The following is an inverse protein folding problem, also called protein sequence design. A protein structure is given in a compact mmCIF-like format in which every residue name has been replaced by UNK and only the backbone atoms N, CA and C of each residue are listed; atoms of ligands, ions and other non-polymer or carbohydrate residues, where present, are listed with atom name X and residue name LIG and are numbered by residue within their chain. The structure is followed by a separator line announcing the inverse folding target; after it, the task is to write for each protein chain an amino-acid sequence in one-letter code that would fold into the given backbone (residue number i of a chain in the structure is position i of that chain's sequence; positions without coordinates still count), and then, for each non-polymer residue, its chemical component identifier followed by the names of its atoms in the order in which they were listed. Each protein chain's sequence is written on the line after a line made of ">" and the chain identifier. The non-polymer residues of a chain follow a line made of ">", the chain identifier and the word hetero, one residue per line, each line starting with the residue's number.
data_IF_255206751560
#
_entry.id   IF_255206751560
#
_cell.length_a   1.000
_cell.length_b   1.000
_cell.length_c   1.000
_cell.angle_alpha   90.00
_cell.angle_beta   90.00
_cell.angle_gamma   90.00
#
_symmetry.space_group_name_H-M   'P 1'
#
loop_
_entity.id
_entity.type
_entity.pdbx_description
1 polymer ?
#
# COMPACT_ATOMS: atom_id res chain seq x y z
N UNK A 1 2.98 -11.96 -8.84
CA UNK A 1 2.55 -10.66 -8.70
C UNK A 1 2.81 -10.94 -7.22
N UNK A 2 4.05 -9.77 -6.81
CA UNK A 2 3.96 -9.22 -5.48
C UNK A 2 3.21 -7.91 -5.08
N UNK A 3 2.85 -8.00 -4.02
CA UNK A 3 1.77 -7.10 -3.83
C UNK A 3 2.90 -5.70 -3.25
N UNK A 4 2.44 -4.26 -3.25
CA UNK A 4 3.18 -3.36 -2.73
C UNK A 4 2.40 -2.77 -1.70
N UNK A 5 2.97 -1.18 -1.08
CA UNK A 5 1.69 -0.71 -0.18
C UNK A 5 1.96 0.73 -0.05
N UNK A 6 1.11 1.60 -0.36
CA UNK A 6 1.68 3.21 0.27
C UNK A 6 1.29 2.84 1.71
N UNK A 7 1.93 4.07 2.09
CA UNK A 7 2.10 4.81 3.52
C UNK A 7 1.92 5.78 3.89
N UNK A 8 1.12 6.56 4.55
CA UNK A 8 0.63 8.26 5.01
C UNK A 8 1.68 8.38 5.74
N UNK A 9 1.99 9.67 5.58
CA UNK A 9 2.83 9.99 6.20
C UNK A 9 2.05 11.65 7.19
N UNK A 10 1.81 11.98 8.03
CA UNK A 10 1.93 13.43 9.02
C UNK A 10 3.06 14.26 8.09
N UNK A 11 2.62 15.52 7.30
CA UNK A 11 4.01 16.36 6.73
C UNK A 11 4.45 16.94 8.02
N UNK A 12 6.22 16.45 7.40
CA UNK A 12 6.84 16.51 8.64
C UNK A 12 7.86 17.69 7.89
N UNK A 13 8.83 18.48 8.55
CA UNK A 13 9.55 19.73 7.97
C UNK A 13 10.63 19.44 7.98
N UNK A 14 11.26 18.29 8.83
CA UNK A 14 12.78 17.90 8.84
C UNK A 14 12.80 16.88 8.20
N UNK A 15 11.92 16.38 6.93
CA UNK A 15 11.72 14.91 6.27
C UNK A 15 12.24 13.90 6.89
N UNK A 16 11.27 13.19 7.63
CA UNK A 16 10.94 12.29 8.50
C UNK A 16 11.85 11.42 9.27
N UNK A 17 13.07 12.28 9.98
CA UNK A 17 14.33 11.72 9.84
C UNK A 17 14.24 11.56 11.40
N UNK A 18 13.10 10.89 12.14
CA UNK A 18 13.51 11.07 13.28
C UNK A 18 14.10 11.88 14.25
N UNK A 19 13.65 13.19 14.10
CA UNK A 19 14.03 14.38 15.04
C UNK A 19 12.55 15.35 14.57
N UNK A 20 12.58 16.32 15.71
CA UNK A 20 11.52 17.18 16.17
C UNK A 20 11.85 18.27 14.77
N UNK A 21 11.00 18.90 13.97
CA UNK A 21 10.97 19.70 13.05
C UNK A 21 11.92 20.77 13.42
N UNK A 22 12.66 21.65 12.42
CA UNK A 22 13.55 22.24 12.72
C UNK A 22 12.98 23.97 13.13
N UNK A 23 11.60 24.08 12.77
CA UNK A 23 10.32 24.99 13.18
C UNK A 23 9.39 24.49 13.09
N UNK A 24 9.03 24.09 14.48
CA UNK A 24 7.59 23.10 14.68
C UNK A 24 6.28 24.46 14.60
N UNK A 25 6.82 25.40 14.47
CA UNK A 25 5.42 26.18 14.98
C UNK A 25 5.36 26.69 13.82
N UNK A 26 6.24 26.27 12.42
CA UNK A 26 5.44 26.90 10.99
C UNK A 26 5.43 25.96 10.64
N UNK A 27 5.26 24.60 11.00
CA UNK A 27 4.56 23.12 10.95
C UNK A 27 3.13 23.29 11.23
N UNK A 28 1.94 23.68 10.09
CA UNK A 28 0.91 24.09 10.31
C UNK A 28 0.35 22.62 9.50
N UNK A 29 0.77 22.20 8.77
CA UNK A 29 0.39 20.91 8.11
C UNK A 29 0.28 19.26 8.91
N UNK A 30 1.51 19.86 9.58
CA UNK A 30 1.05 18.38 10.66
C UNK A 30 -0.31 18.00 11.33
N UNK A 31 -0.70 18.98 11.56
CA UNK A 31 -1.61 19.57 12.40
C UNK A 31 -3.21 20.11 11.62
N UNK A 32 -2.81 19.76 10.07
CA UNK A 32 -3.95 20.28 9.65
C UNK A 32 -5.25 19.44 8.88
N UNK A 33 -6.33 19.66 9.03
CA UNK A 33 -7.52 18.79 9.29
C UNK A 33 -7.27 17.16 8.41
N UNK A 34 -6.13 17.10 7.22
CA UNK A 34 -6.18 15.93 6.42
C UNK A 34 -4.73 15.40 7.04
N UNK A 35 -4.49 15.23 7.95
CA UNK A 35 -2.87 15.00 8.64
C UNK A 35 -3.24 13.65 9.15
N UNK A 36 -2.27 12.71 9.92
CA UNK A 36 -1.80 11.70 10.12
C UNK A 36 -1.27 11.07 11.33
N UNK A 37 -1.70 10.60 12.27
CA UNK A 37 -3.33 9.79 12.37
C UNK A 37 -4.40 10.55 12.76
N UNK A 38 -5.27 11.12 11.80
CA UNK A 38 -6.58 11.93 12.04
C UNK A 38 -6.18 13.29 12.62
N UNK A 39 -6.68 13.35 14.04
CA UNK A 39 -6.57 14.42 15.13
C UNK A 39 -5.50 14.44 15.46
N UNK A 40 -4.31 13.30 15.41
CA UNK A 40 -3.73 13.04 16.71
C UNK A 40 -2.74 14.35 17.37
N UNK A 41 -1.99 14.60 15.97
CA UNK A 41 -0.91 15.38 16.39
C UNK A 41 -1.38 17.19 16.44
N UNK A 42 -2.69 16.84 15.93
CA UNK A 42 -3.39 18.70 16.80
C UNK A 42 -3.80 18.47 17.75
N UNK A 43 -4.05 17.30 18.32
CA UNK A 43 -4.61 17.29 20.12
C UNK A 43 -3.64 17.02 20.88
N UNK A 44 -2.25 16.51 20.51
CA UNK A 44 -1.68 15.79 21.71
C UNK A 44 -0.37 16.90 21.71
N UNK A 45 0.03 17.59 20.63
CA UNK A 45 1.63 18.34 20.53
C UNK A 45 1.92 19.32 21.77
N UNK A 46 2.83 19.22 22.68
CA UNK A 46 3.44 20.42 22.89
C UNK A 46 4.04 20.76 22.62
N UNK A 47 3.85 22.21 21.95
CA UNK A 47 3.85 23.29 21.25
C UNK A 47 5.45 23.38 21.79
N UNK A 48 5.45 24.20 23.21
CA UNK A 48 6.52 24.46 23.67
C UNK A 48 7.41 23.59 24.38
N UNK A 49 7.52 22.57 24.14
CA UNK A 49 8.18 21.06 24.06
C UNK A 49 8.91 21.31 23.04
N UNK A 50 7.84 20.82 22.12
CA UNK A 50 8.71 21.02 20.31
C UNK A 50 9.22 21.95 20.66
N UNK A 51 9.40 23.22 20.66
CA UNK A 51 9.92 24.52 19.92
C UNK A 51 11.39 24.41 20.98
N UNK A 52 11.49 24.36 22.36
CA UNK A 52 12.52 24.20 23.22
C UNK A 52 13.63 23.05 22.68
N UNK A 53 12.98 21.84 21.79
CA UNK A 53 13.95 20.32 21.43
C UNK A 53 14.04 20.84 19.97
N UNK A 54 13.15 21.82 19.28
CA UNK A 54 13.81 21.91 18.01
C UNK A 54 14.87 21.04 16.92
N UNK A 55 15.05 20.46 16.23
CA UNK A 55 15.74 20.02 15.10
C UNK A 55 16.83 18.90 16.12
N UNK A 56 16.22 18.50 17.23
CA UNK A 56 16.92 17.43 18.33
C UNK A 56 16.17 15.91 17.48
N UNK A 57 17.10 15.01 18.03
CA UNK A 57 16.63 13.54 17.84
C UNK A 57 15.71 13.31 19.04
N UNK A 58 14.75 12.72 18.69
CA UNK A 58 13.50 12.03 19.35
C UNK A 58 14.14 11.48 20.53
N UNK A 59 15.39 10.51 20.42
CA UNK A 59 16.05 10.16 21.39
C UNK A 59 16.84 10.57 22.38
N UNK A 60 17.15 11.76 22.29
CA UNK A 60 17.53 13.05 23.13
C UNK A 60 15.86 13.74 24.07
N UNK A 61 14.86 13.35 23.85
CA UNK A 61 14.00 14.56 24.56
C UNK A 61 14.16 13.82 25.65
N UNK A 62 13.75 14.67 26.36
CA UNK A 62 13.88 14.54 28.20
C UNK A 62 12.85 14.11 28.41
N UNK A 63 12.44 13.56 29.97
CA UNK A 63 10.83 12.89 30.23
C UNK A 63 10.44 12.44 29.26
N UNK A 64 9.00 11.86 29.48
CA UNK A 64 7.93 10.79 29.12
C UNK A 64 7.39 11.46 27.42
N UNK A 65 7.81 12.41 27.04
CA UNK A 65 7.59 13.00 25.59
C UNK A 65 7.62 12.61 24.61
N UNK A 66 6.59 11.99 24.10
CA UNK A 66 6.97 10.89 22.69
C UNK A 66 6.17 11.97 21.43
N UNK A 67 6.61 12.75 20.60
CA UNK A 67 6.20 13.14 19.54
C UNK A 67 5.16 12.61 18.87
N UNK A 68 3.38 13.01 18.93
CA UNK A 68 2.42 12.59 18.61
C UNK A 68 2.36 12.28 16.77
N UNK A 69 3.52 13.38 15.77
CA UNK A 69 3.72 12.70 14.71
C UNK A 69 4.44 10.88 14.33
N UNK A 70 4.62 10.36 15.69
CA UNK A 70 5.58 8.92 15.58
C UNK A 70 5.43 7.98 14.65
N UNK A 71 3.84 8.11 14.43
CA UNK A 71 3.64 7.07 13.78
C UNK A 71 4.13 7.30 11.99
N UNK A 72 4.78 8.26 11.51
CA UNK A 72 5.22 8.22 10.37
C UNK A 72 6.95 9.14 10.42
N UNK A 73 7.05 9.74 11.81
CA UNK A 73 8.51 10.67 11.96
C UNK A 73 9.76 10.11 11.71
N UNK A 74 9.81 8.61 11.61
CA UNK A 74 11.14 8.00 11.42
C UNK A 74 11.24 7.33 10.19
N UNK A 75 10.16 7.49 9.54
CA UNK A 75 10.08 6.15 8.19
C UNK A 75 11.42 6.68 7.63
N UNK A 76 12.39 7.48 7.18
CA UNK A 76 13.88 8.25 7.27
C UNK A 76 14.61 8.23 8.21
N UNK A 77 14.18 8.00 9.53
CA UNK A 77 15.15 7.73 10.79
C UNK A 77 16.27 6.94 10.63
N UNK A 78 17.49 7.05 11.41
CA UNK A 78 18.65 6.41 11.47
C UNK A 78 18.81 5.41 12.82
N UNK A 79 17.68 5.70 13.82
CA UNK A 79 18.14 5.39 15.31
C UNK A 79 16.53 5.04 16.00
N UNK A 80 16.83 3.94 16.44
CA UNK A 80 15.41 3.59 16.87
C UNK A 80 14.93 4.89 18.06
N UNK A 81 13.24 4.69 18.36
CA UNK A 81 12.70 6.02 18.99
C UNK A 81 12.15 5.15 19.71
N UNK A 82 11.21 5.64 20.54
CA UNK A 82 10.27 5.33 21.03
C UNK A 82 8.45 5.81 20.72
N UNK A 83 7.75 4.55 20.45
CA UNK A 83 6.20 4.79 19.96
C UNK A 83 5.07 4.69 21.16
N UNK A 84 4.21 5.07 20.53
CA UNK A 84 2.89 5.03 21.89
C UNK A 84 1.59 4.85 21.15
N UNK A 85 0.89 4.01 21.73
CA UNK A 85 -0.44 4.24 21.84
C UNK A 85 -1.26 4.49 23.04
N UNK A 86 -2.21 5.57 23.26
CA UNK A 86 -3.12 5.51 23.99
C UNK A 86 -4.74 4.69 23.77
N UNK A 87 -5.28 4.12 24.85
CA UNK A 87 -6.70 3.40 24.69
C UNK A 87 -7.19 4.16 24.09
N UNK A 88 -8.57 3.61 23.19
CA UNK A 88 -9.71 4.76 23.31
C UNK A 88 -10.64 5.16 24.27
N UNK A 89 -11.14 5.89 24.26
CA UNK A 89 -11.82 6.54 25.44
C UNK A 89 -13.50 6.03 25.54
N UNK A 90 -13.50 5.10 24.70
CA UNK A 90 -14.59 4.57 24.69
C UNK A 90 -14.78 2.84 25.65
N UNK A 91 -12.92 2.56 25.74
CA UNK A 91 -12.63 1.57 26.83
C UNK A 91 -13.33 2.03 28.11
N UNK A 92 -13.19 3.44 28.57
CA UNK A 92 -13.64 3.82 29.90
C UNK A 92 -13.53 2.43 31.19
N UNK A 93 -11.85 1.97 31.28
CA UNK A 93 -11.26 1.19 32.22
C UNK A 93 -10.15 1.88 32.85
N UNK A 94 -9.72 0.69 33.42
CA UNK A 94 -7.81 1.33 33.44
C UNK A 94 -6.92 0.56 32.64
N UNK A 95 -7.68 0.22 31.42
CA UNK A 95 -6.54 -0.23 30.22
C UNK A 95 -5.77 0.99 30.26
N UNK A 96 -4.40 0.91 29.65
CA UNK A 96 -3.10 1.65 29.83
C UNK A 96 -2.72 1.76 28.81
N UNK A 97 -1.71 2.83 28.68
CA UNK A 97 -1.03 3.12 26.98
C UNK A 97 -0.12 2.17 27.19
N UNK A 98 0.00 1.62 25.62
CA UNK A 98 1.10 0.96 25.59
C UNK A 98 2.34 2.03 24.74
N UNK A 99 3.56 1.40 25.06
CA UNK A 99 4.55 2.23 24.91
C UNK A 99 5.89 1.13 24.24
N UNK A 100 6.32 0.97 23.24
CA UNK A 100 7.00 0.42 22.67
C UNK A 100 8.61 1.24 21.60
N UNK A 101 9.18 0.09 21.40
CA UNK A 101 10.57 0.74 20.80
C UNK A 101 10.24 0.33 18.74
N UNK A 102 10.52 1.78 18.47
CA UNK A 102 10.13 2.07 16.77
C UNK A 102 11.36 1.39 16.21
N UNK A 103 11.91 0.55 15.60
CA UNK A 103 13.19 0.61 14.36
C UNK A 103 13.15 1.46 14.08
N UNK A 104 14.88 2.07 13.65
CA UNK A 104 15.09 2.89 12.37
C UNK A 104 14.41 2.79 10.95
N UNK A 105 13.44 3.91 10.46
CA UNK A 105 13.39 3.64 8.81
C UNK A 105 12.05 3.01 9.10
N UNK A 106 11.02 3.30 10.41
CA UNK A 106 9.90 2.43 10.83
C UNK A 106 8.78 3.18 10.56
N UNK A 107 7.47 2.75 9.81
CA UNK A 107 6.03 3.80 10.01
C UNK A 107 4.89 3.06 10.82
N UNK A 108 4.13 3.67 11.25
CA UNK A 108 2.80 3.02 11.84
C UNK A 108 1.81 2.97 10.83
N UNK A 109 0.83 2.28 10.76
CA UNK A 109 0.34 2.22 9.78
C UNK A 109 -1.15 1.23 9.76
N UNK A 110 -2.67 1.09 9.42
CA UNK A 110 -3.26 0.41 9.81
C UNK A 110 -4.55 0.67 8.58
N UNK A 111 -4.82 -0.50 7.72
CA UNK A 111 -5.67 -1.13 6.78
C UNK A 111 -7.45 -0.54 7.02
N UNK A 112 -7.63 0.53 7.27
CA UNK A 112 -8.60 1.25 7.48
C UNK A 112 -9.91 0.68 6.62
N UNK A 113 -9.92 0.49 5.28
CA UNK A 113 -10.75 0.09 4.57
C UNK A 113 -10.82 -1.85 4.84
N UNK A 114 -10.08 -2.76 5.64
CA UNK A 114 -10.06 -3.93 5.40
C UNK A 114 -10.72 -4.21 6.67
N UNK A 115 -10.35 -2.86 7.76
CA UNK A 115 -10.90 -2.98 9.39
C UNK A 115 -12.32 -2.09 9.72
N UNK A 116 -12.62 -1.81 8.27
CA UNK A 116 -14.60 -1.09 8.22
C UNK A 116 -15.14 -1.41 6.69
N UNK A 117 -14.82 -2.95 6.46
CA UNK A 117 -15.62 -3.34 5.97
C UNK A 117 -17.01 -3.95 5.76
N UNK A 118 -18.09 -4.34 5.46
CA UNK A 118 -19.37 -4.61 5.24
C UNK A 118 -19.56 -5.74 6.37
N UNK A 119 -18.52 -6.60 6.12
CA UNK A 119 -18.31 -7.69 6.93
C UNK A 119 -18.22 -7.86 8.10
N UNK A 120 -17.82 -6.58 8.79
CA UNK A 120 -17.24 -6.60 10.29
C UNK A 120 -18.49 -5.98 10.96
N UNK A 121 -19.34 -5.38 9.94
CA UNK A 121 -20.13 -4.82 11.01
C UNK A 121 -21.61 -5.66 11.28
N UNK A 122 -22.06 -5.14 12.41
CA UNK A 122 -23.03 -5.90 13.41
C UNK A 122 -24.24 -4.97 13.42
N UNK A 123 -25.62 -6.03 13.70
CA UNK A 123 -27.02 -5.37 14.20
C UNK A 123 -26.18 -4.32 15.13
N UNK A 124 -27.77 -3.06 15.01
CA UNK A 124 -27.19 -1.58 16.00
C UNK A 124 -26.03 -0.57 15.96
N UNK A 125 -24.99 -1.19 14.58
CA UNK A 125 -23.78 -0.38 14.28
C UNK A 125 -22.78 -0.47 15.16
N UNK A 126 -22.48 -1.68 15.67
CA UNK A 126 -21.39 -2.71 16.03
C UNK A 126 -20.28 -2.96 14.97
N UNK A 127 -19.20 -2.75 15.67
CA UNK A 127 -18.05 -3.81 14.70
C UNK A 127 -17.62 -4.61 15.73
N UNK A 128 -17.39 -6.17 14.76
CA UNK A 128 -16.78 -7.62 15.01
C UNK A 128 -15.22 -7.03 15.20
N UNK A 129 -14.70 -7.26 16.24
CA UNK A 129 -13.43 -6.81 16.64
C UNK A 129 -12.41 -7.85 16.13
N UNK A 130 -12.37 -8.89 16.34
CA UNK A 130 -12.44 -10.49 15.92
C UNK A 130 -12.21 -10.25 14.68
N UNK A 131 -13.34 -9.94 13.79
CA UNK A 131 -13.01 -9.97 12.45
C UNK A 131 -12.48 -8.75 11.42
N UNK A 132 -12.42 -7.91 12.47
CA UNK A 132 -11.31 -6.47 11.90
C UNK A 132 -9.91 -7.09 12.40
N UNK A 133 -9.33 -7.49 13.62
CA UNK A 133 -8.17 -8.02 13.75
C UNK A 133 -7.18 -9.16 12.57
N UNK A 134 -8.77 -10.14 12.49
CA UNK A 134 -8.21 -10.95 11.20
C UNK A 134 -8.18 -10.14 9.77
N UNK A 135 -9.23 -9.44 9.39
CA UNK A 135 -9.02 -8.39 7.83
C UNK A 135 -7.70 -7.93 8.06
N UNK A 136 -6.99 -7.30 9.54
CA UNK A 136 -5.69 -6.07 9.58
C UNK A 136 -4.36 -7.68 9.46
N UNK A 137 -4.76 -8.63 9.65
CA UNK A 137 -3.63 -9.09 9.54
C UNK A 137 -3.56 -10.43 8.32
N UNK A 138 -5.01 -10.78 7.94
CA UNK A 138 -4.79 -10.81 6.04
C UNK A 138 -4.17 -9.65 5.02
N UNK A 139 -4.50 -8.59 5.61
CA UNK A 139 -3.95 -7.61 4.80
C UNK A 139 -2.53 -7.15 4.91
N UNK A 140 -2.03 -7.87 6.06
CA UNK A 140 -0.10 -7.69 5.94
C UNK A 140 0.23 -8.94 5.96
N UNK A 141 -0.18 -10.20 5.81
CA UNK A 141 0.45 -10.73 5.55
C UNK A 141 0.28 -11.35 3.98
N UNK A 142 -0.12 -10.63 2.75
CA UNK A 142 0.22 -10.21 1.67
C UNK A 142 1.37 -9.86 1.24
N UNK A 143 2.01 -9.18 1.73
CA UNK A 143 3.40 -8.34 1.74
C UNK A 143 4.44 -9.14 2.11
N UNK A 144 5.74 -9.38 1.14
CA UNK A 144 6.46 -10.17 1.14
C UNK A 144 7.86 -9.22 2.10
N UNK A 145 8.42 -9.29 3.07
CA UNK A 145 9.20 -9.02 3.23
C UNK A 145 10.75 -9.24 2.19
N UNK A 146 11.49 -8.70 2.38
CA UNK A 146 12.32 -8.15 0.86
C UNK A 146 11.79 -8.10 -0.33
N UNK A 147 11.20 -7.93 -0.63
CA UNK A 147 10.56 -8.14 -1.53
C UNK A 147 9.71 -6.98 -2.43
N UNK A 148 8.33 -6.76 -1.66
CA UNK A 148 7.94 -5.99 -1.06
C UNK A 148 8.00 -4.41 -1.45
N UNK A 149 7.24 -3.71 -1.69
CA UNK A 149 7.71 -1.50 -1.87
C UNK A 149 6.79 -0.79 -1.15
N UNK A 150 7.07 -0.11 -0.40
CA UNK A 150 5.85 0.88 0.13
C UNK A 150 6.59 2.28 0.06
N UNK A 151 5.38 3.41 -0.34
CA UNK A 151 5.16 3.88 -0.95
C UNK A 151 4.96 5.02 -0.48
N UNK A 152 5.52 6.33 0.16
CA UNK A 152 5.02 7.09 1.72
C UNK A 152 4.40 8.23 0.21
N UNK A 153 3.34 8.61 1.30
CA UNK A 153 2.82 10.01 0.61
C UNK A 153 2.27 10.75 1.81
N UNK A 154 1.85 11.83 1.70
CA UNK A 154 1.49 13.09 2.36
C UNK A 154 -0.21 13.19 1.86
N UNK A 155 -1.36 13.51 2.53
CA UNK A 155 -2.86 13.75 2.49
C UNK A 155 -2.83 15.24 2.63
N UNK A 156 -3.83 16.27 1.68
CA UNK A 156 -3.59 16.93 1.76
C UNK A 156 -3.39 18.27 2.50
N UNK A 157 -3.24 18.10 3.81
CA UNK A 157 -2.57 18.95 5.00
C UNK A 157 -0.54 18.78 4.08
N UNK A 158 -0.87 19.39 3.19
CA UNK A 158 0.77 19.46 2.46
C UNK A 158 1.30 20.49 2.20
N UNK A 159 2.71 21.38 2.34
CA UNK A 159 3.23 22.70 1.46
C UNK A 159 2.67 22.56 0.05
N UNK A 160 2.60 21.62 -0.39
CA UNK A 160 2.29 21.64 -2.16
C UNK A 160 1.02 21.88 -2.56
N UNK A 161 0.18 21.99 -1.67
CA UNK A 161 -0.97 22.13 -1.79
C UNK A 161 -1.63 23.48 -2.11
N UNK A 162 -1.83 24.25 -3.45
CA UNK A 162 -2.84 25.13 -3.75
C UNK A 162 -4.57 25.77 -2.49
N UNK A 163 -5.05 26.60 -2.75
CA UNK A 163 -5.94 26.85 -1.85
C UNK A 163 -7.06 26.36 -2.32
N UNK A 164 -7.03 26.32 -4.26
CA UNK A 164 -8.34 25.34 -4.79
C UNK A 164 -7.70 23.82 -5.09
N UNK A 165 -6.48 23.45 -4.89
CA UNK A 165 -5.96 22.06 -5.71
C UNK A 165 -5.64 21.07 -4.17
N UNK A 166 -6.42 20.05 -4.35
CA UNK A 166 -6.43 18.87 -3.46
C UNK A 166 -5.71 17.73 -4.23
N UNK A 167 -4.21 17.73 -3.54
CA UNK A 167 -3.23 16.95 -4.50
C UNK A 167 -2.57 16.03 -2.95
N UNK A 168 -2.91 14.72 -3.22
CA UNK A 168 -1.79 13.80 -2.55
C UNK A 168 -0.69 13.87 -3.49
N UNK A 169 0.43 14.17 -2.06
CA UNK A 169 2.06 14.32 -2.49
C UNK A 169 2.66 12.96 -2.33
N UNK A 170 3.42 12.17 -3.46
CA UNK A 170 4.32 11.51 -3.03
C UNK A 170 5.86 11.38 -2.61
N UNK A 171 6.52 11.16 -0.95
CA UNK A 171 7.19 11.38 -0.32
C UNK A 171 8.31 11.16 -0.33
N UNK A 172 8.37 9.23 -0.77
CA UNK A 172 9.27 8.63 -1.15
C UNK A 172 9.11 7.64 -1.29
N UNK A 173 10.23 6.57 -1.36
CA UNK A 173 10.28 4.51 -1.14
C UNK A 173 11.06 3.89 -0.60
N UNK A 174 10.72 2.90 -0.87
CA UNK A 174 11.70 2.20 -0.55
C UNK A 174 11.38 0.34 -0.19
N UNK A 175 12.43 -0.59 -0.17
CA UNK A 175 11.76 -2.00 0.37
C UNK A 175 11.32 -2.04 1.22
N UNK A 176 10.34 -2.88 1.91
CA UNK A 176 9.62 -3.65 2.79
C UNK A 176 11.00 -4.73 3.42
N UNK A 177 11.29 -4.24 4.93
CA UNK A 177 12.16 -4.98 5.70
C UNK A 177 11.58 -5.80 6.62
N UNK A 178 10.91 -5.26 7.35
CA UNK A 178 10.01 -6.06 8.16
C UNK A 178 8.60 -5.52 8.70
N UNK A 179 7.42 -6.71 8.53
CA UNK A 179 6.45 -6.50 9.10
C UNK A 179 5.77 -6.75 10.18
N UNK A 180 5.60 -5.75 11.35
CA UNK A 180 5.86 -6.02 12.64
C UNK A 180 4.44 -6.60 13.06
N UNK A 181 4.60 -7.40 14.24
CA UNK A 181 3.53 -8.31 14.94
C UNK A 181 1.89 -7.15 15.74
N UNK A 182 1.16 -8.22 15.73
CA UNK A 182 -0.02 -7.78 16.49
C UNK A 182 0.67 -7.27 17.73
N UNK A 183 0.01 -5.96 18.50
CA UNK A 183 0.11 -5.53 20.01
C UNK A 183 -1.01 -5.18 20.06
N UNK A 184 -0.94 -4.91 21.85
CA UNK A 184 -1.97 -4.92 22.81
C UNK A 184 -1.61 -3.52 23.52
N UNK A 185 -2.80 -3.12 23.91
CA UNK A 185 -2.80 -2.17 25.14
C UNK A 185 -2.34 -3.23 26.40
N UNK A 186 -1.53 -2.34 27.51
CA UNK A 186 -1.16 -2.88 28.95
C UNK A 186 -2.75 -2.82 29.46
N UNK A 187 -2.55 -3.93 30.71
CA UNK A 187 -3.70 -3.75 31.80
C UNK A 187 -5.17 -3.71 31.00
N UNK A 188 -5.24 -4.72 29.83
CA UNK A 188 -6.56 -4.52 29.24
C UNK A 188 -7.77 -5.41 30.34
N UNK A 189 -8.91 -4.98 30.48
CA UNK A 189 -9.65 -5.63 31.39
C UNK A 189 -10.25 -7.22 30.91
N UNK A 190 -11.25 -7.56 31.71
CA UNK A 190 -11.77 -8.83 31.23
C UNK A 190 -12.64 -8.51 29.86
N UNK A 191 -13.66 -7.33 29.86
CA UNK A 191 -14.60 -6.88 29.00
C UNK A 191 -13.38 -6.44 28.04
N UNK A 192 -12.73 -5.47 27.91
CA UNK A 192 -11.90 -5.21 26.90
C UNK A 192 -11.48 -5.87 26.27
N UNK A 193 -10.70 -7.76 26.69
CA UNK A 193 -9.78 -8.27 25.93
C UNK A 193 -10.90 -9.06 25.24
N UNK A 194 -12.38 -9.79 25.61
CA UNK A 194 -13.45 -10.09 25.13
C UNK A 194 -14.26 -9.61 24.04
N UNK A 195 -14.57 -8.04 23.97
CA UNK A 195 -14.93 -7.32 23.63
C UNK A 195 -14.02 -6.70 22.16
N UNK A 196 -12.97 -6.56 22.41
CA UNK A 196 -12.07 -5.85 21.82
C UNK A 196 -11.02 -6.44 20.72
N UNK A 197 -10.81 -7.96 21.02
CA UNK A 197 -10.27 -8.76 20.49
C UNK A 197 -8.60 -8.75 21.42
N UNK A 198 -8.77 -8.43 22.71
CA UNK A 198 -7.63 -8.71 23.30
C UNK A 198 -7.20 -7.63 23.68
N UNK A 199 -7.78 -6.10 23.20
CA UNK A 199 -7.54 -4.45 23.50
C UNK A 199 -6.15 -4.21 22.10
N UNK A 200 -6.36 -5.00 20.76
CA UNK A 200 -5.29 -4.70 20.29
C UNK A 200 -5.23 -3.14 19.40
N UNK A 201 -3.85 -2.77 19.32
CA UNK A 201 -3.52 -2.11 18.49
C UNK A 201 -3.48 -1.53 17.13
N UNK A 202 -4.57 -0.87 16.55
CA UNK A 202 -4.37 -0.65 14.86
C UNK A 202 -2.79 -0.44 14.60
N UNK A 203 -2.15 0.15 14.97
CA UNK A 203 -1.16 0.52 14.47
C UNK A 203 -0.55 -1.09 14.16
N UNK A 204 0.19 -0.92 13.34
CA UNK A 204 1.14 -1.82 12.65
C UNK A 204 2.76 -1.65 11.88
N UNK A 205 3.73 -1.68 12.58
CA UNK A 205 5.16 -1.15 12.29
C UNK A 205 5.25 -2.00 10.92
N UNK A 206 6.01 -1.30 9.95
CA UNK A 206 6.58 -1.05 9.12
C UNK A 206 7.73 -0.74 8.46
N UNK A 207 8.70 -1.43 8.92
CA UNK A 207 10.20 -1.30 8.44
C UNK A 207 10.82 -1.50 7.04
N UNK A 208 11.15 -0.54 7.09
CA UNK A 208 12.47 -0.61 5.46
C UNK A 208 13.51 -0.60 5.45
N UNK A 209 13.86 -1.31 4.52
CA UNK A 209 15.75 -1.37 4.17
C UNK A 209 16.16 0.00 3.56
N UNK A 210 15.37 1.68 4.36
CA UNK A 210 16.26 3.16 4.00
C UNK A 210 17.80 2.59 4.85
N UNK A 211 18.71 3.62 4.57
CA UNK A 211 18.56 4.25 3.60
C UNK A 211 19.68 3.13 2.10
N UNK A 212 19.48 1.86 2.34
CA UNK A 212 20.38 1.04 1.30
C UNK A 212 19.31 0.99 -0.28
N UNK A 213 18.18 0.57 0.90
CA UNK A 213 17.08 0.21 -0.75
C UNK A 213 15.73 1.34 -0.42
N UNK A 214 16.12 2.32 -0.31
CA UNK A 214 14.91 3.58 -0.35
C UNK A 214 15.37 4.93 -0.17
N UNK A 215 14.82 5.85 -0.68
CA UNK A 215 14.82 7.53 -0.45
C UNK A 215 13.79 8.10 -0.26
N UNK A 216 13.73 9.46 0.24
CA UNK A 216 12.97 10.11 0.20
C UNK A 216 13.17 11.34 -0.91
N UNK A 217 12.12 12.13 -1.47
CA UNK A 217 12.00 13.43 -1.89
C UNK A 217 12.21 14.68 -0.78
N UNK A 218 13.02 15.27 -1.31
CA UNK A 218 13.80 16.49 -0.60
C UNK A 218 12.81 17.79 0.06
N UNK A 219 11.75 17.50 0.27
CA UNK A 219 10.81 18.78 -0.16
C UNK A 219 11.38 20.08 0.84
N UNK A 220 11.99 19.26 2.04
CA UNK A 220 11.89 20.02 3.04
C UNK A 220 13.52 21.13 3.09
N UNK A 221 14.11 20.92 1.75
CA UNK A 221 15.53 21.63 1.48
C UNK A 221 14.88 22.47 0.81
N UNK A 222 13.16 22.44 -0.10
CA UNK A 222 13.18 23.45 -1.11
C UNK A 222 12.07 24.09 -1.39
N UNK A 223 11.20 23.49 0.24
CA UNK A 223 9.76 24.57 0.68
C UNK A 223 10.27 26.51 0.32
N UNK A 224 11.44 26.54 -0.01
CA UNK A 224 11.26 28.61 -0.20
C UNK A 224 11.33 28.50 -1.65
N UNK A 225 12.16 27.73 -2.71
CA UNK A 225 12.29 27.39 -3.72
C UNK A 225 11.03 26.60 -4.63
N UNK A 226 9.93 27.49 -5.08
CA UNK A 226 8.87 27.32 -5.53
C UNK A 226 9.43 26.37 -7.48
N UNK A 227 10.44 27.54 -7.93
CA UNK A 227 10.95 26.51 -9.26
C UNK A 227 11.53 25.33 -9.30
N UNK A 228 12.33 25.03 -8.09
CA UNK A 228 12.56 23.85 -7.83
C UNK A 228 11.89 22.53 -7.30
N UNK A 229 11.09 22.81 -6.85
CA UNK A 229 9.88 22.10 -6.42
C UNK A 229 9.34 21.69 -7.19
N UNK A 230 8.56 22.76 -8.08
CA UNK A 230 7.76 21.96 -9.82
C UNK A 230 8.84 21.23 -10.55
N UNK A 231 9.82 21.20 -10.27
CA UNK A 231 10.68 19.97 -11.24
C UNK A 231 10.66 18.64 -10.53
N UNK A 232 10.39 18.63 -9.54
CA UNK A 232 10.71 17.23 -8.82
C UNK A 232 9.38 16.93 -8.01
N UNK A 233 8.01 17.48 -7.53
CA UNK A 233 7.56 17.40 -6.95
C UNK A 233 5.99 16.61 -7.78
N UNK A 234 6.28 15.29 -7.03
CA UNK A 234 5.65 13.77 -7.44
C UNK A 234 4.24 13.85 -6.83
N UNK A 235 2.91 14.03 -8.13
CA UNK A 235 1.69 13.83 -7.53
C UNK A 235 1.21 12.05 -8.06
N UNK A 236 1.04 11.52 -7.94
CA UNK A 236 0.41 10.79 -8.65
C UNK A 236 -1.37 10.51 -9.19
N UNK A 237 -0.97 10.25 -10.81
CA UNK A 237 -2.24 9.95 -11.45
C UNK A 237 -3.12 8.72 -10.84
N UNK A 238 -2.90 7.82 -10.08
CA UNK A 238 -4.13 7.50 -9.66
C UNK A 238 -3.89 7.76 -7.83
N UNK A 239 -4.47 8.50 -7.73
CA UNK A 239 -4.99 9.05 -6.20
C UNK A 239 -5.25 7.72 -5.77
N UNK A 240 -6.35 7.21 -6.38
CA UNK A 240 -6.95 6.07 -5.50
C UNK A 240 -6.02 5.27 -4.33
N UNK A 241 -4.65 5.08 -5.43
CA UNK A 241 -3.68 3.86 -4.41
C UNK A 241 -2.96 5.21 -2.67
N UNK A 242 -3.24 6.21 -2.73
CA UNK A 242 -2.92 7.04 -1.94
C UNK A 242 -4.01 7.38 -1.03
N UNK A 243 -4.79 6.46 -0.51
CA UNK A 243 -5.71 6.98 0.76
C UNK A 243 -5.70 6.22 1.77
N UNK A 244 -6.85 6.67 2.63
CA UNK A 244 -6.58 6.03 4.02
C UNK A 244 -5.26 6.22 4.86
N UNK A 245 -4.67 5.25 5.26
CA UNK A 245 -3.41 5.01 6.11
C UNK A 245 -2.80 4.16 5.27
N UNK A 246 -2.77 3.27 4.32
CA UNK A 246 -2.42 2.31 3.48
C UNK A 246 -3.47 1.47 2.59
N UNK A 247 -2.76 1.21 1.29
CA UNK A 247 -3.91 0.43 0.26
C UNK A 247 -2.73 -0.23 -0.59
N UNK A 248 -3.11 -1.36 -1.12
CA UNK A 248 -2.73 -2.24 -1.75
C UNK A 248 -1.77 -1.40 -3.34
N UNK A 249 -1.22 -1.72 -3.87
CA UNK A 249 -0.22 -1.60 -5.23
C UNK A 249 0.10 -2.84 -5.59
N UNK A 250 -0.50 -2.78 -7.22
CA UNK A 250 -0.18 -3.75 -8.03
C UNK A 250 0.91 -3.32 -8.52
N UNK A 251 2.16 -4.77 -9.43
CA UNK A 251 3.20 -4.77 -9.88
C UNK A 251 2.94 -3.49 -11.32
N UNK A 252 1.97 -3.42 -11.79
CA UNK A 252 1.51 -2.33 -13.04
C UNK A 252 2.04 -0.93 -12.14
N UNK A 253 0.76 -0.45 -11.03
CA UNK A 253 1.34 0.77 -10.81
C UNK A 253 2.83 1.38 -10.05
N UNK A 254 2.99 0.14 -9.46
CA UNK A 254 4.53 0.04 -9.04
C UNK A 254 5.66 0.81 -9.88
N UNK A 255 5.31 -0.02 -11.02
CA UNK A 255 6.20 0.33 -12.37
C UNK A 255 6.31 1.58 -12.59
N UNK A 256 5.04 2.20 -12.80
CA UNK A 256 4.82 3.79 -13.34
C UNK A 256 4.95 4.24 -11.74
N UNK A 257 5.29 3.82 -10.89
CA UNK A 257 5.82 5.26 -9.69
C UNK A 257 7.27 4.97 -9.76
N UNK A 258 7.76 3.77 -9.48
CA UNK A 258 9.11 3.82 -9.64
C UNK A 258 9.89 4.34 -11.16
N UNK A 259 9.39 4.23 -12.90
CA UNK A 259 9.94 4.79 -13.53
C UNK A 259 9.73 6.54 -13.09
N UNK A 260 8.98 6.90 -12.95
CA UNK A 260 9.06 8.31 -12.03
C UNK A 260 9.78 8.84 -11.21
N UNK A 261 10.01 7.62 -10.70
CA UNK A 261 11.26 8.02 -8.99
C UNK A 261 12.05 8.06 -9.93
N UNK A 262 12.70 7.22 -10.94
CA UNK A 262 13.78 7.28 -11.55
C UNK A 262 14.34 8.64 -12.42
N UNK A 263 13.16 9.10 -13.11
CA UNK A 263 13.40 10.47 -13.62
C UNK A 263 13.54 11.70 -12.57
N UNK A 264 12.53 11.02 -11.48
CA UNK A 264 13.10 12.53 -10.55
C UNK A 264 14.44 12.63 -9.84
N UNK A 265 15.02 11.14 -9.86
CA UNK A 265 16.28 11.18 -9.28
C UNK A 265 17.40 11.69 -10.02
N UNK A 266 17.22 11.62 -11.29
CA UNK A 266 17.87 12.08 -12.27
C UNK A 266 17.64 13.52 -12.56
N UNK A 267 16.55 14.31 -12.32
CA UNK A 267 16.10 15.33 -12.50
C UNK A 267 17.00 16.05 -11.22
N UNK A 268 17.05 15.41 -9.74
CA UNK A 268 17.78 15.91 -8.23
C UNK A 268 19.06 15.65 -9.02
N UNK A 269 19.86 14.79 -9.61
CA UNK A 269 21.35 14.81 -9.80
C UNK A 269 21.62 15.80 -10.58
N UNK A 270 21.13 16.46 -11.60
CA UNK A 270 21.55 17.19 -12.69
C UNK A 270 21.33 18.55 -11.78
N UNK A 271 20.37 18.88 -11.02
CA UNK A 271 20.33 20.16 -10.21
C UNK A 271 21.35 20.02 -9.12
N UNK A 272 22.56 19.04 -9.05
CA UNK A 272 23.39 18.84 -8.20
C UNK A 272 22.84 18.60 -6.48
N UNK A 273 21.73 18.11 -6.50
CA UNK A 273 21.12 17.91 -5.21
C UNK A 273 22.24 17.28 -4.62
N UNK A 274 22.33 17.39 -2.73
CA UNK A 274 23.18 16.41 -1.90
C UNK A 274 22.28 15.91 -0.70
N UNK A 275 21.58 15.76 -0.95
CA UNK A 275 20.43 14.67 0.26
C UNK A 275 20.40 13.15 0.38
N UNK A 276 20.42 12.98 -1.05
CA UNK A 276 20.83 11.67 -1.33
C UNK A 276 22.05 10.86 -2.07
N UNK A 277 22.92 9.69 -2.07
CA UNK A 277 23.42 9.24 -3.43
C UNK A 277 22.69 8.87 -4.18
N UNK A 278 22.49 9.91 -5.16
CA UNK A 278 21.44 9.71 -6.37
C UNK A 278 22.11 8.86 -7.47
N UNK A 279 23.76 8.99 -8.01
CA UNK A 279 23.78 7.97 -8.62
C UNK A 279 23.43 6.40 -7.96
N UNK A 280 24.25 6.10 -6.88
CA UNK A 280 23.28 4.77 -6.16
C UNK A 280 21.74 4.55 -6.46
N UNK A 281 20.86 5.43 -6.15
CA UNK A 281 19.28 5.39 -5.97
C UNK A 281 19.06 4.96 -7.28
N UNK A 282 19.68 5.83 -8.10
CA UNK A 282 19.29 5.64 -10.05
C UNK A 282 19.41 3.92 -10.55
N UNK A 283 20.51 3.89 -9.97
CA UNK A 283 21.37 2.31 -10.13
C UNK A 283 19.89 1.29 -9.47
N UNK A 284 19.47 2.05 -8.39
CA UNK A 284 18.97 0.92 -7.85
C UNK A 284 17.52 0.65 -8.14
N UNK A 285 17.04 2.26 -8.86
CA UNK A 285 15.88 2.13 -9.45
C UNK A 285 15.85 1.47 -10.66
N UNK A 286 16.79 1.36 -11.24
CA UNK A 286 17.26 0.91 -12.88
C UNK A 286 16.39 -0.99 -12.41
N UNK A 287 17.49 -1.24 -11.70
CA UNK A 287 17.39 -2.87 -10.99
C UNK A 287 16.02 -3.16 -11.01
N UNK A 288 15.09 -2.13 -9.99
CA UNK A 288 14.13 -2.39 -9.42
C UNK A 288 12.86 -2.43 -10.10
N UNK A 289 13.10 -1.60 -11.52
CA UNK A 289 12.37 -1.58 -13.25
C UNK A 289 12.36 -3.05 -13.21
N UNK A 290 13.42 -3.51 -13.71
CA UNK A 290 13.60 -4.92 -14.14
C UNK A 290 13.47 -6.12 -12.94
N UNK A 291 13.19 -5.71 -11.93
CA UNK A 291 12.93 -6.48 -11.25
C UNK A 291 10.96 -7.03 -11.65
N UNK A 292 10.54 -5.46 -11.38
CA UNK A 292 8.99 -5.16 -11.07
C UNK A 292 8.73 -5.85 -12.91
N UNK A 293 9.14 -5.62 -13.59
CA UNK A 293 8.69 -6.40 -15.15
C UNK A 293 9.03 -7.29 -14.84
N UNK A 294 9.93 -8.60 -14.57
CA UNK A 294 9.79 -9.76 -14.32
C UNK A 294 8.84 -10.12 -13.18
N UNK A 295 8.04 -9.79 -12.26
CA UNK A 295 7.12 -10.43 -11.48
C UNK A 295 5.83 -9.85 -12.05
N UNK A 296 5.73 -8.67 -12.89
CA UNK A 296 4.82 -8.98 -13.86
C UNK A 296 4.56 -9.71 -14.75
N UNK A 297 5.28 -10.13 -15.25
CA UNK A 297 4.99 -11.36 -16.10
C UNK A 297 4.33 -10.73 -17.78
N UNK A 298 4.32 -11.39 -18.13
CA UNK A 298 2.91 -11.05 -19.46
C UNK A 298 1.80 -11.18 -19.02
N UNK A 299 1.22 -11.88 -18.18
CA UNK A 299 -0.32 -11.93 -18.13
C UNK A 299 -0.74 -11.54 -16.65
N UNK A 300 -0.69 -10.02 -16.30
CA UNK A 300 -0.73 -9.92 -14.98
C UNK A 300 -2.59 -9.40 -14.00
N UNK A 301 -3.26 -9.99 -15.40
CA UNK A 301 -4.56 -10.11 -15.57
C UNK A 301 -5.00 -11.57 -15.12
N UNK A 302 -3.80 -12.74 -15.16
CA UNK A 302 -4.22 -14.16 -14.80
C UNK A 302 -4.75 -14.19 -13.69
N UNK A 303 -4.42 -13.73 -12.40
CA UNK A 303 -5.09 -14.35 -11.20
C UNK A 303 -6.28 -13.49 -10.95
N UNK A 304 -6.89 -12.90 -11.31
CA UNK A 304 -7.89 -12.23 -11.50
C UNK A 304 -9.09 -12.81 -12.08
N UNK A 305 -8.37 -13.40 -12.98
CA UNK A 305 -9.54 -14.26 -13.95
C UNK A 305 -9.64 -15.58 -13.62
N UNK A 306 -8.31 -16.52 -13.14
CA UNK A 306 -8.62 -17.37 -12.46
C UNK A 306 -9.39 -17.21 -11.32
N UNK A 307 -9.75 -16.18 -10.30
CA UNK A 307 -10.86 -16.41 -9.41
C UNK A 307 -12.34 -16.20 -9.86
N UNK A 308 -12.34 -14.85 -10.62
CA UNK A 308 -13.22 -15.52 -11.72
C UNK A 308 -13.98 -16.62 -12.01
N UNK A 309 -13.13 -17.38 -12.43
CA UNK A 309 -13.69 -18.68 -13.11
C UNK A 309 -13.32 -20.11 -11.75
N UNK A 310 -13.51 -19.54 -10.35
CA UNK A 310 -13.35 -20.22 -9.18
C UNK A 310 -12.02 -21.08 -9.00
N UNK A 311 -11.40 -20.73 -9.32
CA UNK A 311 -9.86 -22.17 -9.92
C UNK A 311 -8.72 -21.57 -9.41
N UNK A 312 -8.89 -20.66 -7.94
CA UNK A 312 -7.82 -19.91 -6.77
C UNK A 312 -6.72 -20.96 -6.84
N UNK A 313 -7.34 -22.59 -6.61
CA UNK A 313 -5.96 -23.41 -6.58
C UNK A 313 -5.02 -23.28 -7.50
N UNK A 314 -5.10 -22.83 -8.75
CA UNK A 314 -3.74 -22.35 -9.91
C UNK A 314 -3.20 -21.25 -9.39
N UNK A 315 -3.49 -20.18 -8.68
CA UNK A 315 -2.88 -19.01 -8.71
C UNK A 315 -1.35 -19.31 -7.86
N UNK A 316 -1.33 -20.33 -7.17
CA UNK A 316 0.43 -19.95 -6.30
C UNK A 316 1.33 -21.18 -7.41
N UNK A 317 0.76 -21.94 -8.12
CA UNK A 317 1.45 -22.45 -9.37
C UNK A 317 1.66 -21.20 -10.47
N UNK A 318 0.78 -20.43 -11.23
CA UNK A 318 0.76 -19.33 -12.28
C UNK A 318 2.03 -18.22 -11.37
N UNK A 319 1.91 -17.95 -10.19
CA UNK A 319 2.88 -17.27 -9.55
C UNK A 319 4.41 -17.62 -9.63
N UNK A 320 4.55 -19.17 -9.37
CA UNK A 320 5.68 -19.82 -9.49
C UNK A 320 6.30 -19.52 -10.73
N UNK A 321 5.23 -20.30 -11.61
CA UNK A 321 5.98 -20.41 -13.14
C UNK A 321 6.06 -18.92 -13.57
N UNK A 322 5.12 -17.82 -13.46
CA UNK A 322 5.86 -16.44 -13.91
C UNK A 322 7.28 -16.01 -13.26
N UNK A 323 7.70 -16.41 -12.21
CA UNK A 323 8.63 -16.39 -11.77
C UNK A 323 10.04 -17.05 -12.58
N UNK A 324 10.25 -18.25 -13.06
CA UNK A 324 10.45 -19.13 -13.95
C UNK A 324 10.61 -18.45 -15.67
N UNK A 325 9.93 -17.76 -16.09
CA UNK A 325 9.44 -17.73 -17.18
C UNK A 325 8.74 -18.55 -18.12
N UNK A 326 7.63 -19.27 -17.34
CA UNK A 326 6.86 -20.27 -18.01
C UNK A 326 5.79 -19.91 -17.87
N UNK A 327 5.51 -18.79 -18.36
CA UNK A 327 4.17 -18.10 -18.03
C UNK A 327 2.84 -18.20 -19.09
N UNK A 328 4.01 -18.42 -20.19
CA UNK A 328 2.94 -18.55 -21.58
C UNK A 328 2.85 -20.15 -21.60
N UNK A 329 3.65 -21.09 -21.33
CA UNK A 329 3.23 -22.35 -21.18
C UNK A 329 2.06 -22.74 -20.68
N UNK A 330 2.72 -22.43 -19.47
CA UNK A 330 1.21 -22.73 -18.09
C UNK A 330 -0.11 -21.60 -18.40
N UNK A 331 -0.13 -20.63 -19.16
CA UNK A 331 -1.09 -20.47 -19.31
C UNK A 331 -2.23 -21.51 -20.33
N UNK A 332 -1.43 -21.67 -21.46
CA UNK A 332 -1.95 -22.56 -22.42
C UNK A 332 -2.34 -24.08 -22.19
N UNK A 333 -1.80 -24.85 -21.07
CA UNK A 333 -1.96 -25.78 -20.30
C UNK A 333 -3.22 -25.87 -19.61
N UNK A 334 -3.45 -24.27 -18.85
CA UNK A 334 -5.00 -24.23 -18.14
C UNK A 334 -5.91 -23.84 -19.16
N UNK A 335 -5.71 -23.21 -19.97
CA UNK A 335 -6.86 -23.34 -21.00
C UNK A 335 -7.10 -24.65 -21.53
N UNK A 336 -6.13 -25.27 -21.76
CA UNK A 336 -6.76 -26.51 -22.64
C UNK A 336 -6.72 -27.69 -21.56
N UNK A 337 -6.51 -27.15 -20.23
CA UNK A 337 -7.59 -27.90 -18.86
C UNK A 337 -8.72 -27.53 -19.19
N UNK A 338 -9.32 -25.99 -19.17
CA UNK A 338 -10.36 -25.59 -19.03
C UNK A 338 -11.22 -26.01 -20.39
N UNK A 339 -11.08 -26.46 -21.36
CA UNK A 339 -11.51 -27.03 -22.95
C UNK A 339 -11.44 -28.16 -22.47
N UNK A 340 -11.24 -29.04 -21.57
CA UNK A 340 -11.08 -30.42 -21.40
C UNK A 340 -10.10 -31.16 -22.42
N UNK A 341 -9.36 -30.34 -23.06
CA UNK A 341 -7.93 -30.76 -23.52
C UNK A 341 -7.00 -31.29 -22.94
N UNK A 342 -6.74 -31.22 -22.37
CA UNK A 342 -5.79 -31.78 -20.66
C UNK A 342 -6.98 -32.20 -19.37
N UNK A 343 -6.10 -33.49 -18.96
CA UNK A 343 -6.64 -34.21 -17.42
C UNK A 343 -6.11 -33.67 -16.83
N UNK A 344 -4.72 -33.48 -16.48
CA UNK A 344 -4.11 -33.00 -15.39
C UNK A 344 -3.12 -31.29 -16.07
N UNK A 345 -2.32 -30.70 -15.25
CA UNK A 345 -1.61 -29.38 -15.21
C UNK A 345 -0.55 -30.02 -14.34
N UNK A 346 0.83 -30.09 -14.63
CA UNK A 346 1.97 -30.70 -14.32
C UNK A 346 2.18 -29.49 -13.06
N UNK A 347 2.33 -29.86 -11.71
CA UNK A 347 2.31 -29.09 -10.21
C UNK A 347 1.07 -28.54 -9.76
N UNK A 348 -0.17 -29.15 -10.62
CA UNK A 348 -1.43 -28.33 -9.80
C UNK A 348 -1.94 -29.88 -9.24
N UNK A 349 -1.95 -29.62 -7.75
CA UNK A 349 -3.38 -30.59 -7.06
C UNK A 349 -4.86 -30.22 -7.39
N UNK A 350 -5.31 -30.89 -8.17
CA UNK A 350 -6.94 -30.63 -7.97
C UNK A 350 -7.60 -31.28 -8.02
N UNK A 351 -8.81 -31.73 -6.88
CA UNK A 351 -9.49 -33.08 -7.05
C UNK A 351 -10.49 -33.19 -7.94
N UNK A 352 -11.15 -34.08 -8.17
CA UNK A 352 -11.92 -34.39 -9.80
C UNK A 352 -13.21 -33.48 -9.53
N UNK A 353 -13.72 -32.98 -8.39
CA UNK A 353 -15.20 -32.02 -7.82
C UNK A 353 -14.90 -30.72 -8.66
N UNK A 354 -13.49 -30.15 -8.13
CA UNK A 354 -13.03 -28.41 -8.87
C UNK A 354 -12.88 -28.84 -9.87
N UNK A 355 -12.32 -29.83 -10.61
CA UNK A 355 -11.91 -29.73 -11.90
C UNK A 355 -13.21 -30.04 -12.65
N UNK A 356 -14.02 -30.55 -12.35
CA UNK A 356 -15.39 -30.55 -13.05
C UNK A 356 -16.18 -29.22 -12.55
N UNK A 357 -16.05 -28.79 -11.67
CA UNK A 357 -16.56 -27.45 -11.47
C UNK A 357 -16.14 -25.78 -12.01
N UNK A 358 -15.09 -25.92 -12.25
CA UNK A 358 -14.54 -24.77 -13.10
C UNK A 358 -14.18 -24.92 -14.73
N UNK A 359 -13.82 -26.13 -15.29
CA UNK A 359 -14.55 -26.88 -16.62
C UNK A 359 -15.86 -26.83 -17.02
N UNK A 360 -16.92 -26.95 -15.97
CA UNK A 360 -17.88 -26.11 -15.92
C UNK A 360 -18.40 -25.27 -15.98
N UNK A 361 -18.03 -24.13 -15.04
CA UNK A 361 -17.94 -22.42 -15.39
C UNK A 361 -17.38 -21.90 -16.36
N UNK A 362 -15.98 -22.35 -17.14
CA UNK A 362 -15.49 -22.30 -18.16
C UNK A 362 -16.58 -22.38 -19.88
N UNK A 363 -17.35 -23.60 -19.71
CA UNK A 363 -18.52 -23.97 -20.60
C UNK A 363 -19.60 -22.95 -20.49
N UNK A 364 -19.77 -22.79 -19.02
CA UNK A 364 -21.30 -21.51 -19.18
C UNK A 364 -20.67 -20.49 -19.83
N UNK A 365 -19.85 -20.03 -20.11
CA UNK A 365 -18.83 -18.72 -20.63
C UNK A 365 -19.55 -18.74 -22.64
N UNK A 366 -19.90 -17.41 -22.97
CA UNK A 366 -20.37 -17.57 -24.39
C UNK A 366 -19.36 -17.13 -24.96
N UNK A 367 -19.45 -17.29 -26.72
CA UNK A 367 -18.14 -17.77 -27.31
C UNK A 367 -17.19 -16.36 -26.87
N UNK A 368 -17.84 -15.36 -26.98
CA UNK A 368 -17.25 -14.00 -26.72
C UNK A 368 -16.32 -13.58 -25.46
N UNK A 369 -17.05 -14.39 -24.52
CA UNK A 369 -16.55 -13.45 -23.10
C UNK A 369 -15.90 -15.09 -22.96
N UNK A 370 -15.36 -15.83 -23.41
CA UNK A 370 -14.38 -17.18 -23.30
C UNK A 370 -12.69 -16.69 -24.66
N UNK A 371 -13.69 -15.85 -25.60
CA UNK A 371 -12.30 -15.54 -26.45
C UNK A 371 -12.08 -13.74 -25.75
N UNK A 372 -12.79 -13.04 -25.00
CA UNK A 372 -12.03 -11.97 -24.19
C UNK A 372 -11.20 -12.58 -22.75
N UNK A 373 -11.57 -13.69 -22.08
CA UNK A 373 -11.18 -14.16 -21.25
C UNK A 373 -9.83 -14.83 -21.23
N UNK A 374 -9.47 -15.09 -22.35
CA UNK A 374 -8.37 -16.28 -23.02
C UNK A 374 -7.52 -15.12 -23.91
N UNK A 375 -7.69 -14.27 -24.76
CA UNK A 375 -6.92 -13.65 -25.30
C UNK A 375 -6.43 -12.20 -25.25
N UNK A 376 -6.97 -11.74 -24.28
CA UNK A 376 -6.87 -10.06 -23.86
C UNK A 376 -6.76 -9.89 -21.62
N UNK A 377 -8.10 -10.45 -21.06
CA UNK A 377 -7.82 -10.24 -20.09
C UNK A 377 -7.29 -10.41 -19.54
N UNK A 378 -6.45 -11.56 -19.95
CA UNK A 378 -4.90 -11.91 -18.54
C UNK A 378 -3.47 -11.14 -19.12
N UNK A 379 -3.68 -10.13 -20.40
CA UNK A 379 -2.84 -9.37 -20.69
C UNK A 379 -2.76 -7.78 -19.49
N UNK A 380 -3.99 -7.83 -19.17
CA UNK A 380 -4.28 -6.54 -18.30
C UNK A 380 -4.37 -6.68 -16.98
N UNK A 381 -3.95 -5.64 -15.72
CA UNK A 381 -4.31 -5.56 -14.54
C UNK A 381 -5.39 -5.37 -14.08
N UNK A 382 -6.57 -6.09 -14.35
CA UNK A 382 -7.62 -5.51 -13.77
C UNK A 382 -8.14 -6.20 -12.61
N UNK A 383 -9.34 -5.96 -11.90
CA UNK A 383 -9.56 -6.15 -10.55
C UNK A 383 -10.70 -7.24 -10.83
N UNK A 384 -11.08 -8.22 -10.11
CA UNK A 384 -12.32 -9.59 -10.24
C UNK A 384 -13.26 -8.45 -10.88
N UNK A 385 -13.80 -7.27 -9.81
CA UNK A 385 -15.26 -6.52 -10.13
C UNK A 385 -14.99 -5.36 -11.27
N UNK A 386 -13.65 -5.57 -11.79
CA UNK A 386 -13.70 -4.56 -12.78
C UNK A 386 -13.98 -5.46 -14.41
N UNK A 387 -13.17 -6.83 -14.25
CA UNK A 387 -13.61 -7.89 -15.15
C UNK A 387 -15.05 -8.39 -15.35
N UNK A 388 -15.87 -8.54 -14.19
CA UNK A 388 -17.11 -8.81 -14.08
C UNK A 388 -17.71 -7.87 -14.31
N UNK A 389 -18.03 -6.77 -14.78
CA UNK A 389 -18.32 -5.87 -15.15
C UNK A 389 -18.35 -5.52 -16.33
N UNK A 390 -17.03 -6.01 -17.04
CA UNK A 390 -16.56 -5.93 -18.38
C UNK A 390 -17.23 -7.39 -18.73
N UNK A 391 -17.58 -8.27 -18.97
CA UNK A 391 -18.59 -9.59 -18.78
C UNK A 391 -19.72 -9.31 -18.77
N UNK A 392 -20.06 -8.85 -17.91
CA UNK A 392 -21.84 -8.42 -17.84
C UNK A 392 -22.52 -8.34 -18.83
N UNK A 393 -23.23 -8.36 -19.21
CA UNK A 393 -24.63 -8.26 -20.43
C UNK A 393 -24.95 -6.88 -20.30
N UNK A 394 -24.67 -6.50 -18.52
CA UNK A 394 -25.27 -5.33 -17.96
C UNK A 394 -24.43 -4.07 -17.90
N UNK A 395 -23.06 -4.45 -18.67
CA UNK A 395 -22.04 -3.65 -18.66
C UNK A 395 -22.20 -1.98 -18.78
N UNK A 396 -22.99 -1.86 -19.87
CA UNK A 396 -23.47 -0.30 -20.35
C UNK A 396 -24.01 0.54 -18.53
N UNK A 397 -24.53 -0.23 -17.78
CA UNK A 397 -24.62 0.19 -16.37
C UNK A 397 -23.45 0.26 -15.63
N UNK A 398 -21.97 0.17 -15.99
CA UNK A 398 -20.39 0.40 -15.50
C UNK A 398 -19.98 1.88 -16.49
N UNK A 399 -20.87 2.15 -17.69
CA UNK A 399 -20.41 2.91 -18.24
C UNK A 399 -19.87 2.30 -20.06
N UNK A 400 -19.52 0.71 -19.75
CA UNK A 400 -19.02 0.58 -20.84
C UNK A 400 -20.31 -0.13 -21.81
N UNK A 401 -19.90 1.37 -23.37
CA UNK A 401 -21.65 0.70 -23.99
C UNK A 401 -21.06 -0.28 -25.24
N UNK A 402 -19.39 -0.59 -25.09
CA UNK A 402 -18.59 -1.16 -26.46
C UNK A 402 -19.27 -2.93 -26.09
N UNK A 403 -19.76 -3.66 -27.08
CA UNK A 403 -19.63 -5.21 -27.43
C UNK A 403 -18.37 -5.87 -26.80
N UNK A 404 -18.68 -7.12 -26.84
CA UNK A 404 -17.07 -7.71 -25.77
C UNK A 404 -16.52 -7.68 -27.05
N UNK A 405 -16.88 -7.96 -28.79
CA UNK A 405 -16.03 -8.20 -29.71
C UNK A 405 -15.31 -7.11 -30.31
N UNK A 406 -16.21 -5.55 -29.90
CA UNK A 406 -15.44 -4.70 -30.48
C UNK A 406 -13.82 -4.12 -29.02
N UNK A 407 -14.35 -4.74 -28.11
CA UNK A 407 -13.27 -4.68 -27.29
C UNK A 407 -12.13 -5.63 -27.45
N UNK A 408 -12.36 -7.01 -27.59
CA UNK A 408 -11.38 -7.42 -28.02
C UNK A 408 -10.72 -7.27 -29.23
N UNK A 409 -11.24 -6.55 -29.73
CA UNK A 409 -10.53 -5.97 -31.41
C UNK A 409 -9.45 -4.63 -31.11
N UNK A 410 -10.51 -3.97 -30.09
CA UNK A 410 -9.74 -2.58 -29.72
C UNK A 410 -9.90 -1.77 -28.17
N UNK A 411 -9.13 -3.20 -27.13
CA UNK A 411 -8.80 -2.71 -25.72
C UNK A 411 -9.38 -1.50 -25.51
N UNK A 412 -8.86 -0.13 -25.90
CA UNK A 412 -9.00 1.00 -25.74
C UNK A 412 -10.25 1.37 -25.59
N UNK A 413 -10.93 0.76 -26.16
CA UNK A 413 -12.76 1.44 -25.88
C UNK A 413 -13.56 0.92 -24.14
N UNK A 414 -12.28 0.27 -23.68
CA UNK A 414 -12.69 0.17 -22.14
C UNK A 414 -12.42 1.34 -20.96
N UNK A 415 -11.21 2.89 -21.71
CA UNK A 415 -11.38 3.99 -21.29
C UNK A 415 -11.92 4.89 -20.99
#
# INVERSE_FOLDING_TARGET
>A
MTVHMSARLAWHMNGWNGHVCEDPAANTYCVGPHSYPGGMVAERRELKVEVANHGKCCTKLKGDYIPPCVYGINAFGSKKIQAFADPPSWFNDDTERKVWDLAPSTVCIWPYERMYGEDVKQEGGKFDYDQRLKNAKDYFEQFEENQSLIFYYSNYSNPLNQADERRYVIVGMSRVKKIGDVRYYENCSERVQERYAGGFIWQCDVTSHYPDEGFRLPYHLYLGKPEILEQFAFFPDNPRLFKFATREIADDDALDLVERFLEIAGTLSDLGDKSEDWPQRIKWLQKLVGELWKSRGLYPGMPALLEILGFEAAIPLWKERVQQGEEQETRDALFAFLDGKAKRIDGLAVDDKQAKAVARQWKLQEDDQRQLMRDLLPRMDLKPDQIRRVLSPKRAGSGIYSSLQAISENPYVLS
#
